data_IF_629557482434
#
_entry.id   IF_629557482434
#
_cell.length_a   1.000
_cell.length_b   1.000
_cell.length_c   1.000
_cell.angle_alpha   90.00
_cell.angle_beta   90.00
_cell.angle_gamma   90.00
#
_symmetry.space_group_name_H-M   'P 1'
#
loop_
_entity.id
_entity.type
_entity.pdbx_description
1 polymer ?
#
# COMPACT_ATOMS: atom_id res chain seq x y z
N UNK A 1 0.22 -6.03 27.84
CA UNK A 1 -0.45 -4.86 28.03
C UNK A 1 -1.53 -5.26 27.15
N UNK A 2 -3.28 -4.84 27.51
CA UNK A 2 -4.34 -4.98 26.66
C UNK A 2 -4.12 -3.10 26.29
N UNK A 3 -4.35 -2.79 24.95
CA UNK A 3 -4.22 -1.29 24.39
C UNK A 3 -6.04 -1.11 24.39
N UNK A 4 -6.35 0.23 24.13
CA UNK A 4 -7.98 0.57 24.10
C UNK A 4 -8.36 1.11 22.72
N UNK A 5 -9.24 -0.17 22.64
CA UNK A 5 -9.63 0.37 20.89
C UNK A 5 -10.27 1.62 20.92
N UNK A 6 -10.41 2.67 20.01
CA UNK A 6 -11.40 3.34 19.26
C UNK A 6 -12.84 4.08 20.17
N UNK A 7 -13.24 4.98 20.33
CA UNK A 7 -14.38 5.14 21.02
C UNK A 7 -15.25 4.92 19.74
N UNK A 8 -15.13 5.52 18.83
CA UNK A 8 -15.70 5.52 17.56
C UNK A 8 -14.82 5.93 16.37
N UNK A 9 -15.67 5.43 15.09
CA UNK A 9 -14.83 5.97 13.49
C UNK A 9 -13.60 6.89 12.97
N UNK A 10 -14.14 8.26 13.90
CA UNK A 10 -12.92 9.26 13.90
C UNK A 10 -11.34 8.96 14.44
N UNK A 11 -11.58 8.03 15.30
CA UNK A 11 -10.32 7.19 15.74
C UNK A 11 -9.32 6.69 14.62
N UNK A 12 -9.86 6.41 13.41
CA UNK A 12 -9.38 5.62 12.39
C UNK A 12 -8.47 6.98 11.28
N UNK A 13 -7.22 6.80 11.86
CA UNK A 13 -6.78 8.13 10.73
C UNK A 13 -5.85 7.24 9.34
N UNK A 14 -5.92 5.86 9.42
CA UNK A 14 -5.20 4.83 8.55
C UNK A 14 -6.10 4.25 8.11
N UNK A 15 -5.76 4.31 6.30
CA UNK A 15 -6.76 3.48 5.65
C UNK A 15 -5.71 2.32 4.54
N UNK A 16 -6.08 0.80 4.72
CA UNK A 16 -5.20 0.23 3.17
C UNK A 16 -6.38 -0.49 2.89
N UNK A 17 -6.04 -0.35 1.74
CA UNK A 17 -6.49 -0.88 0.43
C UNK A 17 -5.76 -2.29 -0.38
N UNK A 18 -6.55 -3.13 -0.35
CA UNK A 18 -5.92 -4.30 -1.31
C UNK A 18 -6.57 -4.59 -2.60
N UNK A 19 -6.54 -4.84 -3.54
CA UNK A 19 -7.18 -5.50 -4.54
C UNK A 19 -7.38 -6.96 -4.87
N UNK A 20 -6.73 -7.90 -4.34
CA UNK A 20 -6.63 -9.03 -4.41
C UNK A 20 -6.36 -9.20 -2.90
N UNK A 21 -7.16 -10.97 -3.16
CA UNK A 21 -6.99 -11.61 -1.40
C UNK A 21 -5.97 -11.63 -0.94
N UNK A 22 -4.86 -12.50 -1.82
CA UNK A 22 -3.73 -12.69 -1.77
C UNK A 22 -2.81 -11.48 -0.81
N UNK A 23 -3.45 -9.83 -1.48
CA UNK A 23 -2.69 -8.69 -0.57
C UNK A 23 -3.22 -8.77 0.60
N UNK A 24 -4.44 -9.32 0.73
CA UNK A 24 -5.25 -8.11 2.26
C UNK A 24 -4.59 -9.45 3.19
N UNK A 25 -4.68 -10.94 3.23
CA UNK A 25 -4.23 -12.13 3.81
C UNK A 25 -2.85 -11.63 4.20
N UNK A 26 -1.84 -10.98 3.12
CA UNK A 26 -0.79 -10.93 4.22
C UNK A 26 -0.66 -9.45 5.03
N UNK A 27 -1.58 -8.53 4.24
CA UNK A 27 -1.98 -7.25 5.05
C UNK A 27 -2.69 -7.85 6.66
N UNK A 28 -3.52 -8.49 6.50
CA UNK A 28 -3.82 -9.11 7.93
C UNK A 28 -2.86 -9.82 8.73
N UNK A 29 -1.87 -10.16 8.25
CA UNK A 29 -0.64 -11.18 9.51
C UNK A 29 0.23 -10.00 9.79
N UNK A 30 0.03 -8.48 9.53
CA UNK A 30 1.30 -7.58 10.23
C UNK A 30 0.09 -7.00 11.01
N UNK A 31 -1.52 -6.63 11.57
CA UNK A 31 -1.74 -6.10 12.63
C UNK A 31 -1.10 -6.96 13.84
N UNK A 32 -1.00 -6.02 14.96
CA UNK A 32 -1.19 -6.59 16.19
C UNK A 32 -2.24 -6.94 16.47
N UNK A 33 -3.40 -6.17 16.52
CA UNK A 33 -4.35 -6.30 17.29
C UNK A 33 -5.60 -6.03 16.36
N UNK A 34 -6.83 -6.90 16.47
CA UNK A 34 -8.13 -6.74 15.53
C UNK A 34 -9.27 -5.90 16.36
N UNK A 35 -10.15 -5.02 16.33
CA UNK A 35 -10.77 -4.62 16.67
C UNK A 35 -12.57 -4.91 16.83
N UNK A 36 -12.50 -5.64 15.38
CA UNK A 36 -14.01 -6.48 15.03
C UNK A 36 -14.09 -7.98 15.06
N UNK A 37 -13.37 -8.78 15.87
CA UNK A 37 -12.74 -10.16 16.40
C UNK A 37 -14.24 -10.51 16.80
N UNK A 38 -14.52 -9.70 17.51
CA UNK A 38 -15.90 -10.59 18.48
C UNK A 38 -17.10 -9.75 18.11
N UNK A 39 -17.07 -8.44 17.59
CA UNK A 39 -18.42 -7.36 17.34
C UNK A 39 -17.94 -6.33 16.14
N UNK A 40 -18.71 -6.39 15.16
CA UNK A 40 -18.49 -5.12 14.30
C UNK A 40 -19.30 -3.72 15.14
N UNK A 41 -18.49 -3.06 16.06
CA UNK A 41 -18.37 -1.93 16.62
C UNK A 41 -18.70 -0.67 15.98
N UNK A 42 -17.68 -0.90 14.64
CA UNK A 42 -18.05 0.69 14.03
C UNK A 42 -18.81 0.80 12.80
N UNK A 43 -18.94 -0.40 12.08
CA UNK A 43 -20.09 -0.19 11.21
C UNK A 43 -19.47 0.47 10.27
N UNK A 44 -20.14 0.97 9.18
CA UNK A 44 -19.81 1.96 8.00
C UNK A 44 -21.20 2.93 7.87
N UNK A 45 -20.47 3.84 7.14
CA UNK A 45 -22.08 5.31 6.76
C UNK A 45 -23.02 4.49 5.48
N UNK A 46 -24.14 4.74 6.04
CA UNK A 46 -25.29 4.75 4.92
C UNK A 46 -25.13 4.37 3.40
N UNK A 47 -25.30 3.01 2.51
CA UNK A 47 -24.64 3.34 1.16
C UNK A 47 -23.32 3.18 1.21
N UNK A 48 -22.47 2.62 2.10
CA UNK A 48 -20.91 2.21 2.09
C UNK A 48 -21.20 1.02 1.44
N UNK A 49 -20.85 0.13 0.15
CA UNK A 49 -20.82 -1.19 0.03
C UNK A 49 -19.78 -2.19 0.80
N UNK A 50 -18.54 -1.37 0.81
CA UNK A 50 -17.64 -1.90 1.50
C UNK A 50 -17.57 -2.77 2.44
N UNK A 51 -16.44 -4.12 2.39
CA UNK A 51 -16.83 -4.66 4.33
C UNK A 51 -15.01 -4.19 4.43
N UNK A 52 -15.19 -3.74 5.87
CA UNK A 52 -14.56 -3.24 6.30
C UNK A 52 -13.33 -4.67 7.54
N UNK A 53 -12.10 -4.36 7.92
CA UNK A 53 -11.55 -5.16 9.09
C UNK A 53 -11.00 -3.96 9.86
N UNK A 54 -11.29 -3.64 10.92
CA UNK A 54 -10.34 -3.04 11.80
C UNK A 54 -9.23 -3.65 12.87
N UNK A 55 -8.35 -2.85 13.19
CA UNK A 55 -7.38 -3.04 13.87
C UNK A 55 -6.40 -1.98 14.27
N UNK A 56 -5.55 -2.84 15.04
CA UNK A 56 -3.99 -2.09 15.14
C UNK A 56 -2.70 -2.46 14.72
N UNK A 57 -2.29 -1.21 13.94
CA UNK A 57 -0.81 -1.08 13.44
C UNK A 57 0.10 -0.53 13.91
N UNK A 58 0.95 -1.09 14.94
CA UNK A 58 1.76 -0.04 15.69
C UNK A 58 1.11 1.06 16.36
N UNK A 59 1.04 2.25 16.00
CA UNK A 59 0.54 3.55 16.97
C UNK A 59 -0.99 3.28 16.23
N UNK A 60 -1.25 3.30 15.21
CA UNK A 60 -2.37 3.73 14.31
C UNK A 60 -3.52 2.67 14.49
N UNK A 61 -4.89 3.52 14.66
CA UNK A 61 -5.41 2.31 14.76
C UNK A 61 -6.30 2.56 13.26
N UNK A 62 -6.28 1.51 12.41
CA UNK A 62 -6.12 1.24 10.89
C UNK A 62 -7.83 0.74 10.04
N UNK A 63 -8.18 1.19 9.04
CA UNK A 63 -9.30 0.61 8.28
C UNK A 63 -8.83 -0.09 7.30
N UNK A 64 -8.76 -1.43 7.14
CA UNK A 64 -8.69 -2.53 5.91
C UNK A 64 -9.95 -2.56 4.81
N UNK A 65 -9.66 -2.73 3.56
CA UNK A 65 -10.93 -2.89 2.70
C UNK A 65 -10.20 -3.30 1.49
N UNK A 66 -10.75 -4.90 1.45
CA UNK A 66 -10.47 -5.84 0.04
C UNK A 66 -11.46 -4.90 -1.08
N UNK A 67 -10.89 -4.47 -2.05
CA UNK A 67 -11.67 -4.34 -3.00
C UNK A 67 -12.62 -5.53 -4.13
N UNK A 68 -13.98 -5.36 -4.69
CA UNK A 68 -14.27 -6.38 -4.96
C UNK A 68 -13.92 -7.23 -6.12
N UNK A 69 -13.07 -6.33 -6.73
CA UNK A 69 -12.15 -6.14 -7.97
C UNK A 69 -11.51 -5.17 -8.39
N UNK A 70 -10.18 -5.61 -8.73
CA UNK A 70 -8.99 -4.33 -9.37
C UNK A 70 -9.53 -3.71 -10.12
N UNK A 71 -8.56 -2.87 -10.21
CA UNK A 71 -9.33 -1.13 -11.18
C UNK A 71 -9.17 0.04 -10.84
N UNK A 72 -9.21 0.98 -11.42
CA UNK A 72 -9.18 2.34 -11.12
C UNK A 72 -10.41 2.45 -10.03
N UNK A 73 -11.34 2.15 -11.44
CA UNK A 73 -13.02 2.55 -10.54
C UNK A 73 -13.47 1.85 -9.48
N UNK A 74 -13.08 0.64 -9.35
CA UNK A 74 -13.55 0.16 -7.92
C UNK A 74 -12.38 0.52 -6.57
N UNK A 75 -11.25 1.11 -6.90
CA UNK A 75 -10.56 1.71 -5.84
C UNK A 75 -11.17 3.21 -5.43
N UNK A 76 -11.17 4.07 -6.63
CA UNK A 76 -11.72 5.33 -6.40
C UNK A 76 -13.09 4.82 -5.60
N UNK A 77 -13.87 4.27 -5.77
CA UNK A 77 -15.30 4.08 -5.24
C UNK A 77 -15.36 3.35 -3.72
N UNK A 78 -14.10 2.70 -3.54
CA UNK A 78 -13.68 1.82 -2.39
C UNK A 78 -13.99 3.14 -1.45
N UNK A 79 -12.32 3.94 -1.70
CA UNK A 79 -11.57 4.81 -1.36
C UNK A 79 -12.97 6.43 -0.88
N UNK A 80 -14.00 6.65 -1.99
CA UNK A 80 -14.71 7.40 -1.54
C UNK A 80 -15.49 7.10 -0.32
N UNK A 81 -15.94 5.86 -0.37
CA UNK A 81 -17.22 5.37 0.48
C UNK A 81 -16.33 5.77 2.07
N UNK A 82 -14.94 4.79 1.96
CA UNK A 82 -14.00 4.68 2.95
C UNK A 82 -13.82 6.13 3.88
N UNK A 83 -13.92 7.13 2.59
CA UNK A 83 -13.58 8.91 3.94
C UNK A 83 -15.24 9.17 4.22
N UNK A 84 -16.09 8.72 3.52
CA UNK A 84 -17.29 8.94 4.13
C UNK A 84 -17.43 8.41 5.46
N UNK A 85 -17.17 6.77 5.41
CA UNK A 85 -17.30 5.79 7.13
C UNK A 85 -16.26 6.31 8.11
N UNK A 86 -15.35 6.89 7.40
CA UNK A 86 -14.29 7.21 8.54
C UNK A 86 -13.55 8.93 7.84
N UNK A 87 -14.04 9.46 8.55
CA UNK A 87 -14.00 11.13 8.36
C UNK A 87 -12.82 11.29 8.38
N UNK A 88 -12.07 10.93 9.77
CA UNK A 88 -10.93 11.20 10.17
C UNK A 88 -9.66 10.42 9.37
N UNK A 89 -9.71 10.10 7.79
CA UNK A 89 -8.61 9.63 7.23
C UNK A 89 -7.69 10.77 6.87
N UNK A 90 -6.54 10.40 6.78
CA UNK A 90 -5.32 11.30 6.52
C UNK A 90 -4.93 10.98 5.71
N UNK A 91 -4.56 9.33 5.95
CA UNK A 91 -3.72 8.55 4.88
C UNK A 91 -4.27 6.92 4.57
N UNK A 92 -4.07 6.95 2.96
CA UNK A 92 -4.53 5.60 2.67
C UNK A 92 -3.21 4.94 2.19
N UNK A 93 -2.95 4.05 2.31
CA UNK A 93 -1.81 2.42 1.59
C UNK A 93 -2.54 1.92 0.97
N UNK A 94 -2.33 2.16 -0.61
CA UNK A 94 -2.57 1.23 -2.08
C UNK A 94 -1.78 0.32 -1.48
N UNK A 95 -1.84 -1.08 -1.04
CA UNK A 95 -0.94 -2.19 -0.60
C UNK A 95 -1.35 -3.53 -1.40
N UNK A 96 0.02 -3.97 -1.94
CA UNK A 96 -0.46 -5.33 -2.96
C UNK A 96 0.88 -5.68 -3.72
N UNK A 97 0.43 -5.99 -5.19
CA UNK A 97 1.55 -6.13 -6.18
C UNK A 97 1.67 -5.94 -7.54
N UNK A 98 2.75 -5.79 -8.13
CA UNK A 98 2.89 -4.98 -9.18
C UNK A 98 4.13 -5.88 -10.20
N UNK A 99 3.71 -5.23 -11.41
CA UNK A 99 4.66 -5.79 -12.25
C UNK A 99 5.92 -4.43 -12.51
N UNK A 100 6.85 -5.14 -12.03
CA UNK A 100 8.06 -4.07 -12.29
C UNK A 100 8.80 -4.13 -13.37
N UNK A 101 9.75 -2.60 -13.47
CA UNK A 101 10.92 -2.38 -14.55
C UNK A 101 11.89 -2.85 -14.13
N UNK A 102 12.45 -3.93 -14.44
CA UNK A 102 13.32 -4.44 -14.24
C UNK A 102 15.01 -3.24 -14.16
N UNK A 103 15.09 -2.41 -15.35
CA UNK A 103 15.85 -2.07 -14.76
C UNK A 103 15.82 -0.34 -15.07
N UNK A 104 15.62 0.41 -14.23
CA UNK A 104 16.06 2.06 -14.21
C UNK A 104 16.98 2.68 -14.04
N UNK A 105 17.71 3.61 -15.26
CA UNK A 105 18.76 4.42 -15.03
C UNK A 105 19.50 4.91 -13.82
N UNK A 106 18.07 5.39 -12.73
CA UNK A 106 18.17 5.96 -11.08
C UNK A 106 18.12 4.97 -10.27
N UNK A 107 17.24 3.79 -10.54
CA UNK A 107 16.94 2.85 -9.13
C UNK A 107 17.78 1.76 -9.06
N UNK A 108 18.74 1.38 -10.37
CA UNK A 108 19.06 -0.25 -10.67
C UNK A 108 18.28 -1.06 -10.78
N UNK A 109 18.87 -1.83 -10.55
CA UNK A 109 18.56 -3.52 -10.39
C UNK A 109 17.00 -3.55 -9.87
N UNK A 110 15.56 -3.72 -10.60
CA UNK A 110 14.45 -4.17 -9.45
C UNK A 110 14.68 -5.94 -9.98
N UNK A 111 14.58 -6.55 -8.96
CA UNK A 111 14.27 -7.76 -8.31
C UNK A 111 13.01 -8.22 -8.41
N UNK A 112 12.80 -9.42 -8.47
CA UNK A 112 11.35 -9.98 -7.91
C UNK A 112 11.50 -10.00 -6.78
N UNK A 113 10.32 -9.73 -5.53
CA UNK A 113 10.04 -9.65 -4.15
C UNK A 113 10.33 -8.04 -3.72
N UNK A 114 11.10 -7.34 -4.60
CA UNK A 114 11.24 -5.82 -4.23
C UNK A 114 10.17 -5.13 -3.64
N UNK A 115 10.40 -4.25 -3.21
CA UNK A 115 9.07 -3.17 -3.16
C UNK A 115 9.31 -1.88 -3.59
N UNK A 116 8.25 -1.35 -4.00
CA UNK A 116 8.12 0.22 -4.53
C UNK A 116 7.39 0.94 -4.19
N UNK A 117 7.67 1.97 -3.34
CA UNK A 117 7.04 2.60 -2.92
C UNK A 117 6.86 4.13 -3.74
N UNK A 118 5.54 4.56 -4.02
CA UNK A 118 5.28 5.86 -5.17
C UNK A 118 5.64 6.72 -4.52
N UNK A 119 6.89 8.30 -5.52
CA UNK A 119 6.52 9.25 -5.32
C UNK A 119 6.00 10.10 -5.77
N UNK A 120 5.32 9.76 -6.83
CA UNK A 120 4.42 9.60 -7.83
C UNK A 120 3.30 8.71 -8.18
N UNK A 121 1.82 8.74 -8.82
CA UNK A 121 1.04 8.54 -9.35
C UNK A 121 0.96 8.95 -11.09
N UNK A 122 1.29 8.06 -12.10
CA UNK A 122 1.06 8.60 -13.67
C UNK A 122 -0.09 7.43 -14.15
N UNK A 123 -1.49 8.26 -14.48
CA UNK A 123 -2.41 7.42 -15.40
C UNK A 123 -1.97 7.32 -16.56
N UNK A 124 -1.44 6.62 -17.20
CA UNK A 124 -0.88 6.17 -18.10
C UNK A 124 -1.56 5.69 -19.39
N UNK A 125 -2.81 5.42 -19.51
CA UNK A 125 -3.94 4.97 -19.83
C UNK A 125 -4.97 6.16 -19.94
N UNK A 126 -5.12 7.05 -19.59
CA UNK A 126 -5.66 8.17 -19.57
C UNK A 126 -5.07 9.16 -21.44
N UNK A 127 -6.08 9.06 -22.33
CA UNK A 127 -5.16 9.70 -23.30
C UNK A 127 -6.46 9.38 -24.61
N UNK A 128 -5.45 9.76 -25.94
CA UNK A 128 -6.27 9.54 -27.19
C UNK A 128 -5.43 8.63 -28.20
N UNK A 129 -6.52 7.49 -28.32
CA UNK A 129 -6.06 6.44 -29.29
C UNK A 129 -6.02 6.77 -31.35
N UNK A 130 -4.96 7.13 -31.36
CA UNK A 130 -4.50 7.10 -33.13
C UNK A 130 -4.41 5.91 -33.64
N UNK A 131 -4.75 5.44 -35.18
CA UNK A 131 -4.02 4.20 -35.48
C UNK A 131 -2.74 3.83 -35.33
N UNK A 132 -1.85 4.62 -35.06
CA UNK A 132 -0.69 4.31 -34.82
C UNK A 132 0.21 4.27 -33.69
N UNK A 133 -0.84 5.38 -32.62
CA UNK A 133 -0.20 5.42 -31.44
C UNK A 133 -1.14 5.71 -30.60
N UNK A 134 -0.71 5.60 -29.11
CA UNK A 134 -1.52 6.47 -27.80
C UNK A 134 -0.97 7.39 -27.45
N UNK A 135 -1.64 8.32 -27.49
CA UNK A 135 -1.25 9.84 -26.80
C UNK A 135 -1.89 9.93 -25.59
N UNK A 136 -1.16 10.07 -24.58
CA UNK A 136 -1.46 10.71 -23.10
C UNK A 136 -1.84 12.05 -23.02
N UNK A 137 -3.18 12.46 -21.70
CA UNK A 137 -3.50 13.33 -21.71
C UNK A 137 -2.79 13.82 -20.21
N UNK A 138 -1.65 14.51 -20.65
CA UNK A 138 -0.73 15.18 -19.73
C UNK A 138 -0.62 16.90 -19.42
N UNK A 139 -1.87 17.05 -19.46
CA UNK A 139 -2.13 18.76 -19.08
C UNK A 139 -1.87 18.81 -17.54
N UNK A 140 -1.99 19.61 -16.99
CA UNK A 140 -2.03 20.11 -15.28
C UNK A 140 -3.62 19.75 -15.01
N UNK A 141 -4.37 19.89 -16.17
CA UNK A 141 -5.50 19.48 -15.23
C UNK A 141 -6.03 17.72 -15.55
N UNK A 142 -5.41 17.24 -16.51
CA UNK A 142 -5.14 15.81 -16.46
C UNK A 142 -3.88 14.60 -15.41
N UNK A 143 -2.82 15.43 -15.57
CA UNK A 143 -2.30 14.48 -14.35
C UNK A 143 -2.77 14.41 -13.27
N UNK A 144 -2.78 14.04 -12.19
CA UNK A 144 -2.60 13.62 -11.08
C UNK A 144 -1.48 14.33 -9.96
N UNK A 145 -2.20 15.46 -9.26
CA UNK A 145 -1.54 16.54 -8.56
C UNK A 145 -0.29 15.53 -7.47
N UNK A 146 0.79 16.60 -7.23
CA UNK A 146 1.62 16.60 -5.89
C UNK A 146 1.09 15.73 -4.97
N UNK A 147 1.39 14.76 -4.46
CA UNK A 147 0.74 14.30 -2.59
C UNK A 147 0.94 15.73 -1.96
N UNK A 148 0.20 15.21 -0.65
CA UNK A 148 0.44 16.23 0.35
C UNK A 148 1.98 16.49 1.13
N UNK A 149 2.22 17.74 2.03
CA UNK A 149 3.70 17.74 2.11
C UNK A 149 3.64 16.97 3.29
N UNK A 150 3.08 16.37 3.82
CA UNK A 150 2.87 15.19 4.91
C UNK A 150 4.22 13.95 4.14
N UNK A 151 3.07 13.57 3.28
CA UNK A 151 3.44 12.30 2.39
C UNK A 151 5.31 12.85 1.71
N UNK A 152 4.75 13.75 1.34
CA UNK A 152 5.90 14.50 0.76
C UNK A 152 7.14 14.29 1.35
N UNK A 153 7.03 15.00 2.62
CA UNK A 153 8.24 14.77 3.77
C UNK A 153 8.28 13.36 4.28
N UNK A 154 7.59 12.44 4.49
CA UNK A 154 7.89 11.00 4.35
C UNK A 154 8.77 10.37 3.43
N UNK A 155 8.23 10.67 2.23
CA UNK A 155 9.26 9.82 1.08
C UNK A 155 10.35 10.36 1.01
N UNK A 156 10.38 11.62 1.36
CA UNK A 156 11.86 12.63 1.38
C UNK A 156 12.91 12.15 2.26
N UNK A 157 12.38 11.56 3.22
CA UNK A 157 12.74 10.94 4.55
C UNK A 157 13.63 9.72 4.06
N UNK A 158 12.80 8.96 3.51
CA UNK A 158 13.15 7.11 2.96
C UNK A 158 14.22 7.71 1.76
N UNK A 159 14.19 8.43 1.44
CA UNK A 159 15.30 8.71 0.31
C UNK A 159 16.56 9.38 0.47
N UNK A 160 16.51 9.68 2.40
CA UNK A 160 18.12 9.64 2.87
C UNK A 160 18.63 7.94 3.38
N UNK A 161 20.13 8.06 3.59
CA UNK A 161 20.40 6.57 3.42
C UNK A 161 19.88 6.59 4.70
N UNK A 162 20.14 6.61 6.07
CA UNK A 162 19.58 6.56 7.53
C UNK A 162 18.43 6.13 7.08
N UNK A 163 17.41 6.71 6.15
CA UNK A 163 16.05 6.89 6.11
C UNK A 163 15.47 5.57 5.71
N UNK A 164 16.17 4.74 4.18
CA UNK A 164 16.39 3.83 3.37
C UNK A 164 16.95 2.36 4.24
N UNK A 165 18.16 3.01 5.07
CA UNK A 165 18.45 1.61 5.58
C UNK A 165 17.74 1.16 6.68
N UNK A 166 17.11 1.89 7.55
CA UNK A 166 16.43 1.91 8.45
C UNK A 166 15.03 1.00 8.06
N UNK A 167 14.35 1.11 7.09
CA UNK A 167 13.25 1.33 6.32
C UNK A 167 13.48 -0.25 5.53
N UNK A 168 14.29 -0.68 5.03
CA UNK A 168 14.85 -2.20 4.93
C UNK A 168 14.72 -2.62 6.07
N UNK A 169 15.72 -2.48 6.82
CA UNK A 169 16.11 -3.33 8.37
C UNK A 169 14.70 -4.02 8.91
N UNK A 170 13.91 -2.44 8.98
CA UNK A 170 12.56 -3.04 9.48
C UNK A 170 11.42 -3.68 8.97
N UNK A 171 11.37 -3.75 8.03
CA UNK A 171 10.96 -4.70 7.03
C UNK A 171 11.30 -5.92 6.50
N UNK A 172 12.63 -6.18 6.78
CA UNK A 172 13.15 -7.77 6.92
C UNK A 172 12.51 -8.32 8.15
N UNK A 173 12.45 -7.67 9.44
CA UNK A 173 11.80 -7.88 10.55
C UNK A 173 10.47 -8.28 10.64
N UNK A 174 10.02 -7.36 10.06
CA UNK A 174 8.21 -7.32 9.93
C UNK A 174 8.03 -8.60 8.90
N UNK A 175 8.71 -8.86 7.72
CA UNK A 175 8.25 -9.89 6.99
C UNK A 175 8.54 -11.32 7.63
N UNK A 176 9.71 -11.45 8.25
CA UNK A 176 10.22 -12.59 8.89
C UNK A 176 8.73 -13.15 10.19
N UNK A 177 8.49 -11.44 11.18
CA UNK A 177 7.12 -12.03 11.79
C UNK A 177 6.10 -12.20 10.82
N UNK A 178 5.54 -11.80 9.92
CA UNK A 178 4.71 -12.54 8.89
C UNK A 178 4.88 -14.03 8.53
N UNK A 179 5.73 -14.34 8.12
CA UNK A 179 5.83 -15.99 7.74
C UNK A 179 5.60 -16.38 8.71
N UNK A 180 6.34 -15.81 10.18
CA UNK A 180 6.53 -16.93 11.61
C UNK A 180 4.77 -16.99 11.76
N UNK A 181 4.01 -15.77 11.89
CA UNK A 181 2.55 -15.72 12.60
C UNK A 181 1.91 -16.74 11.22
N UNK A 182 1.75 -16.68 9.33
CA UNK A 182 1.37 -18.02 8.67
C UNK A 182 1.57 -19.01 8.99
N UNK A 183 2.58 -19.64 9.46
CA UNK A 183 3.17 -20.52 9.71
C UNK A 183 2.59 -21.29 11.44
N UNK A 184 1.90 -20.47 11.71
CA UNK A 184 1.51 -20.51 13.19
C UNK A 184 0.11 -20.80 13.00
N UNK A 185 -0.66 -20.12 11.65
CA UNK A 185 -1.95 -20.39 11.36
C UNK A 185 -2.49 -22.00 10.84
N UNK A 186 -3.46 -22.67 11.44
CA UNK A 186 -3.62 -23.82 10.78
C UNK A 186 -4.48 -24.05 9.18
N UNK A 187 -4.70 -22.67 8.86
CA UNK A 187 -5.75 -22.49 7.47
C UNK A 187 -4.55 -21.87 6.57
N UNK A 188 -3.35 -21.78 6.76
CA UNK A 188 -2.35 -21.34 5.99
C UNK A 188 -0.93 -21.96 6.00
N UNK A 189 -1.01 -22.57 4.82
CA UNK A 189 0.17 -22.92 4.00
C UNK A 189 1.85 -22.76 4.62
N UNK A 190 2.09 -23.73 5.38
CA UNK A 190 3.72 -22.98 6.33
C UNK A 190 4.57 -22.47 5.18
N UNK A 191 4.73 -22.65 4.13
CA UNK A 191 5.63 -21.76 3.39
C UNK A 191 4.78 -20.81 2.28
N UNK A 192 3.67 -21.17 2.57
CA UNK A 192 2.80 -19.49 1.50
C UNK A 192 3.39 -18.79 0.97
N UNK A 193 4.39 -18.21 2.22
CA UNK A 193 4.94 -16.62 2.05
C UNK A 193 6.70 -16.58 2.46
N UNK A 194 6.87 -18.06 1.90
CA UNK A 194 8.70 -18.41 1.66
C UNK A 194 9.41 -17.29 0.25
N UNK A 195 10.08 -17.27 0.71
CA UNK A 195 11.21 -17.10 -0.81
C UNK A 195 11.25 -17.56 -1.70
N UNK A 196 11.00 -17.50 -2.78
CA UNK A 196 10.67 -18.53 -4.27
C UNK A 196 12.10 -18.75 -4.30
N UNK A 197 13.56 -18.28 -3.78
CA UNK A 197 15.20 -18.13 -4.34
C UNK A 197 15.10 -17.42 -5.56
N UNK A 198 16.44 -17.09 -5.69
CA UNK A 198 16.93 -16.60 -6.61
C UNK A 198 17.17 -17.14 -8.11
N UNK A 199 17.09 -18.24 -8.54
CA UNK A 199 16.68 -19.32 -9.00
C UNK A 199 15.56 -19.65 -9.63
N UNK A 200 14.29 -18.58 -8.98
CA UNK A 200 12.85 -18.47 -10.05
C UNK A 200 12.90 -17.03 -10.15
N UNK A 201 13.83 -16.11 -9.85
CA UNK A 201 13.95 -15.07 -10.57
C UNK A 201 14.20 -14.74 -12.25
N UNK A 202 13.41 -14.48 -13.47
CA UNK A 202 13.80 -15.18 -14.42
C UNK A 202 13.11 -13.84 -15.31
N UNK A 203 14.00 -12.89 -15.48
CA UNK A 203 13.58 -12.31 -16.53
C UNK A 203 14.74 -12.30 -17.98
N UNK A 204 13.38 -12.50 -18.89
CA UNK A 204 13.66 -12.59 -20.70
C UNK A 204 14.32 -11.65 -21.54
N UNK A 205 14.79 -11.65 -22.40
CA UNK A 205 15.27 -10.39 -23.17
C UNK A 205 13.71 -10.00 -24.29
N UNK A 206 13.76 -8.20 -23.90
CA UNK A 206 12.25 -7.48 -24.05
C UNK A 206 11.49 -8.02 -25.69
N UNK A 207 12.52 -7.99 -26.35
CA UNK A 207 12.12 -8.95 -27.72
C UNK A 207 11.78 -10.48 -27.52
N UNK A 208 12.20 -11.37 -26.46
CA UNK A 208 11.74 -13.11 -26.58
C UNK A 208 10.21 -13.04 -26.17
N UNK A 209 10.16 -14.08 -27.52
CA UNK A 209 8.80 -14.46 -27.58
C UNK A 209 8.41 -15.57 -27.19
N UNK A 210 7.39 -15.50 -25.73
CA UNK A 210 6.97 -16.50 -25.23
C UNK A 210 5.64 -17.47 -25.91
N UNK A 211 5.91 -18.27 -26.10
CA UNK A 211 4.92 -19.27 -27.19
C UNK A 211 5.68 -20.69 -27.24
N UNK A 212 5.01 -21.52 -28.02
CA UNK A 212 5.05 -23.32 -27.75
C UNK A 212 6.05 -23.07 -28.93
N UNK A 213 7.47 -23.77 -28.19
CA UNK A 213 8.80 -23.72 -29.24
C UNK A 213 9.05 -24.95 -29.40
N UNK A 214 8.19 -26.26 -28.88
CA UNK A 214 8.26 -27.28 -28.97
C UNK A 214 7.18 -28.09 -30.04
N UNK A 215 6.11 -27.62 -30.22
CA UNK A 215 4.96 -27.66 -30.80
C UNK A 215 4.95 -27.25 -32.51
N UNK A 216 5.19 -28.19 -33.03
CA UNK A 216 5.10 -27.97 -34.64
C UNK A 216 3.76 -27.82 -35.23
N UNK A 217 2.76 -28.50 -34.54
CA UNK A 217 1.24 -28.16 -35.35
C UNK A 217 0.85 -26.71 -34.41
N UNK A 218 0.94 -26.29 -33.97
CA UNK A 218 0.59 -25.04 -32.79
C UNK A 218 1.05 -24.01 -33.71
N UNK A 219 0.15 -22.71 -33.80
CA UNK A 219 0.06 -21.92 -34.52
C UNK A 219 1.69 -20.80 -34.66
N UNK A 220 2.05 -21.11 -33.17
CA UNK A 220 3.23 -20.25 -32.16
C UNK A 220 4.58 -21.30 -33.49
N UNK A 221 4.27 -22.00 -34.16
CA UNK A 221 5.34 -22.04 -35.09
C UNK A 221 5.78 -21.04 -36.19
N UNK A 222 4.90 -20.53 -36.66
CA UNK A 222 5.11 -19.51 -37.60
C UNK A 222 5.36 -18.13 -37.15
N UNK A 223 5.44 -17.73 -35.83
CA UNK A 223 5.66 -16.70 -34.94
C UNK A 223 6.54 -16.19 -35.01
N UNK A 224 7.09 -15.16 -35.79
CA UNK A 224 8.78 -14.98 -36.38
C UNK A 224 8.46 -13.25 -35.70
N UNK A 225 8.04 -12.40 -35.83
CA UNK A 225 7.84 -11.27 -36.13
C UNK A 225 6.88 -10.15 -34.85
N UNK A 226 7.05 -9.80 -33.83
CA UNK A 226 6.16 -9.19 -32.83
C UNK A 226 4.79 -8.85 -33.13
N UNK A 227 4.27 -8.61 -34.22
CA UNK A 227 2.94 -8.56 -34.16
C UNK A 227 2.36 -9.74 -34.66
N UNK A 228 3.11 -10.59 -34.82
CA UNK A 228 2.79 -12.71 -35.14
C UNK A 228 1.40 -13.25 -33.88
N UNK A 229 -0.06 -13.73 -34.43
CA UNK A 229 -0.21 -14.31 -32.96
C UNK A 229 0.48 -15.71 -32.63
N UNK A 230 0.09 -15.20 -30.81
CA UNK A 230 0.48 -16.45 -30.05
C UNK A 230 -0.85 -17.25 -29.51
N UNK A 231 -1.37 -18.62 -29.46
CA UNK A 231 -2.09 -19.20 -29.34
C UNK A 231 -2.24 -18.66 -27.83
N UNK A 232 -4.05 -19.10 -27.63
CA UNK A 232 -4.12 -18.79 -26.45
C UNK A 232 -4.05 -19.34 -25.02
N UNK A 233 -3.62 -20.38 -25.50
CA UNK A 233 -2.99 -21.34 -24.46
C UNK A 233 -1.53 -21.05 -23.70
N UNK A 234 -0.73 -20.92 -24.98
CA UNK A 234 0.53 -20.01 -24.48
C UNK A 234 0.44 -19.36 -24.21
N UNK A 235 -0.28 -18.29 -24.08
CA UNK A 235 -0.62 -16.71 -23.46
C UNK A 235 -1.09 -17.22 -21.97
N UNK A 236 -1.17 -18.62 -21.51
CA UNK A 236 -1.64 -18.85 -20.22
C UNK A 236 -0.70 -19.33 -19.43
N UNK A 237 0.28 -20.35 -20.43
CA UNK A 237 0.63 -21.24 -19.88
C UNK A 237 2.27 -20.34 -19.27
N UNK A 238 3.04 -21.74 -18.37
CA UNK A 238 4.59 -20.88 -17.58
C UNK A 238 5.59 -21.61 -18.64
N UNK A 239 6.94 -20.52 -18.51
CA UNK A 239 7.78 -20.47 -19.47
C UNK A 239 8.43 -22.34 -19.87
N UNK A 240 8.07 -22.58 -18.67
CA UNK A 240 8.57 -24.38 -18.37
C UNK A 240 7.92 -25.08 -19.65
N UNK A 241 6.16 -25.21 -19.01
CA UNK A 241 5.46 -25.11 -20.58
C UNK A 241 5.64 -24.72 -21.91
N UNK A 242 6.11 -23.70 -21.91
CA UNK A 242 6.17 -23.39 -22.78
C UNK A 242 7.38 -24.07 -23.65
N UNK A 243 8.46 -24.39 -23.58
CA UNK A 243 9.17 -24.76 -22.99
C UNK A 243 10.49 -23.25 -23.69
N UNK A 244 10.12 -22.05 -23.25
CA UNK A 244 11.51 -20.78 -23.39
C UNK A 244 12.44 -21.50 -22.94
N UNK A 245 13.76 -20.72 -23.65
CA UNK A 245 14.91 -20.88 -23.90
C UNK A 245 15.67 -19.97 -22.91
N UNK A 246 16.00 -20.28 -21.85
CA UNK A 246 16.99 -19.92 -21.01
C UNK A 246 18.56 -19.08 -21.47
N UNK A 247 18.80 -19.35 -22.54
CA UNK A 247 19.62 -18.29 -22.89
C UNK A 247 19.53 -16.76 -23.74
N UNK A 248 18.03 -17.08 -23.42
CA UNK A 248 17.74 -15.12 -23.91
C UNK A 248 17.42 -14.63 -22.08
N UNK A 249 17.69 -15.29 -21.36
CA UNK A 249 17.71 -15.07 -19.70
C UNK A 249 18.87 -13.62 -19.88
N UNK A 250 18.47 -12.21 -19.66
CA UNK A 250 18.98 -11.29 -19.15
C UNK A 250 19.73 -11.43 -17.85
N UNK A 251 21.58 -11.44 -17.62
CA UNK A 251 22.46 -11.45 -16.81
C UNK A 251 21.78 -10.24 -16.00
N UNK A 252 21.98 -10.21 -14.60
CA UNK A 252 21.40 -9.44 -13.48
C UNK A 252 22.72 -9.45 -12.71
N UNK A 253 23.51 -8.92 -12.41
CA UNK A 253 24.75 -8.33 -11.52
C UNK A 253 24.12 -8.65 -9.76
N UNK A 254 23.27 -8.04 -9.45
CA UNK A 254 22.60 -7.62 -8.37
C UNK A 254 22.14 -9.31 -7.73
N UNK A 255 21.56 -10.35 -8.77
CA UNK A 255 20.82 -11.36 -8.72
C UNK A 255 21.79 -12.71 -8.89
N UNK A 256 23.17 -11.98 -9.28
CA UNK A 256 24.55 -13.16 -9.51
C UNK A 256 25.28 -13.11 -8.50
N UNK A 257 25.14 -11.37 -7.18
CA UNK A 257 25.83 -11.78 -6.33
C UNK A 257 24.86 -12.36 -5.35
N UNK A 258 23.48 -11.76 -5.36
CA UNK A 258 22.55 -12.52 -4.37
C UNK A 258 22.72 -14.25 -3.98
N UNK A 259 23.18 -14.57 -5.86
CA UNK A 259 23.07 -16.23 -5.90
C UNK A 259 24.44 -16.83 -4.96
N UNK A 260 25.93 -15.88 -5.13
CA UNK A 260 26.91 -16.16 -4.38
C UNK A 260 27.02 -16.00 -3.31
N UNK A 261 26.18 -14.91 -2.36
CA UNK A 261 25.80 -14.73 -1.08
C UNK A 261 24.92 -16.00 -0.40
N UNK A 262 23.94 -16.22 -1.02
CA UNK A 262 23.55 -17.52 -0.51
C UNK A 262 23.89 -18.92 -1.15
N UNK A 263 25.26 -19.18 -1.90
CA UNK A 263 25.87 -20.02 -1.86
C UNK A 263 27.10 -20.15 -0.78
N UNK A 264 27.15 -18.94 -0.16
CA UNK A 264 28.38 -18.74 0.90
C UNK A 264 27.74 -19.39 2.71
N UNK A 265 26.10 -19.10 2.40
CA UNK A 265 25.85 -18.81 3.61
C UNK A 265 24.77 -19.97 3.97
N UNK A 266 24.39 -21.16 5.16
CA UNK A 266 23.16 -21.85 5.20
C UNK A 266 21.79 -20.93 5.38
N UNK A 267 22.17 -19.61 5.36
CA UNK A 267 20.69 -19.02 5.80
C UNK A 267 20.11 -18.38 4.31
N UNK A 268 18.77 -18.16 4.30
CA UNK A 268 17.80 -17.84 3.39
C UNK A 268 17.81 -16.21 3.28
N UNK A 269 18.87 -15.82 2.09
CA UNK A 269 19.01 -14.43 2.25
C UNK A 269 17.58 -13.91 1.16
N UNK A 270 16.87 -13.09 1.95
CA UNK A 270 15.43 -12.98 1.50
C UNK A 270 14.96 -11.85 1.40
N UNK A 271 16.05 -10.50 1.98
CA UNK A 271 16.00 -8.77 2.40
C UNK A 271 15.41 -8.42 0.93
N UNK A 272 14.35 -7.62 0.66
CA UNK A 272 13.91 -7.07 -0.27
C UNK A 272 14.59 -5.53 -0.29
N UNK A 273 14.93 -5.27 -1.46
CA UNK A 273 15.20 -3.65 -1.25
C UNK A 273 14.54 -3.00 -1.80
N UNK A 274 14.13 -1.90 -1.28
CA UNK A 274 13.13 -0.90 -1.53
C UNK A 274 13.81 0.60 -2.55
N UNK A 275 12.75 0.71 -3.43
CA UNK A 275 12.75 1.53 -4.45
C UNK A 275 11.47 2.44 -4.40
N UNK A 276 11.87 3.80 -4.29
CA UNK A 276 11.36 5.10 -4.51
C UNK A 276 10.95 5.80 -5.79
N UNK A 277 9.73 5.74 -6.67
CA UNK A 277 9.82 6.04 -8.18
C UNK A 277 8.40 6.63 -8.64
N UNK A 278 8.10 6.65 -9.88
CA UNK A 278 6.94 6.84 -10.19
C UNK A 278 6.39 5.79 -10.48
N UNK A 279 4.81 5.88 -10.45
CA UNK A 279 4.08 4.46 -10.78
C UNK A 279 2.96 4.94 -12.08
N UNK A 280 3.43 4.14 -12.86
CA UNK A 280 2.24 4.00 -13.61
C UNK A 280 0.99 3.33 -13.21
N UNK A 281 -0.18 3.96 -13.30
CA UNK A 281 -1.33 3.71 -13.10
C UNK A 281 -2.37 3.20 -14.49
N UNK A 282 -3.02 2.10 -14.38
CA UNK A 282 -4.11 1.99 -15.46
C UNK A 282 -4.67 0.49 -15.28
N UNK A 283 -5.79 0.75 -16.05
CA UNK A 283 -6.76 -0.82 -16.19
C UNK A 283 -6.40 -2.11 -17.45
N UNK A 284 -5.31 -1.82 -17.98
CA UNK A 284 -4.28 -2.82 -18.56
C UNK A 284 -3.58 -3.51 -17.85
N UNK A 285 -3.53 -4.65 -18.04
CA UNK A 285 -2.14 -5.26 -17.46
C UNK A 285 -1.47 -5.61 -18.44
N UNK A 286 -0.24 -4.86 -18.08
CA UNK A 286 1.50 -4.96 -18.95
C UNK A 286 1.76 -6.58 -19.50
N UNK A 287 1.64 -7.05 -20.66
CA UNK A 287 1.94 -8.35 -20.63
C UNK A 287 2.94 -8.45 -22.11
N UNK A 288 3.49 -7.13 -22.42
CA UNK A 288 4.39 -6.76 -23.53
C UNK A 288 5.61 -5.80 -22.88
N UNK A 289 6.86 -6.39 -22.62
CA UNK A 289 8.36 -6.25 -22.26
C UNK A 289 8.49 -5.24 -23.32
N UNK A 290 7.96 -4.84 -24.14
CA UNK A 290 8.87 -4.03 -25.06
C UNK A 290 7.73 -2.35 -24.90
N UNK A 291 6.09 -2.78 -24.72
CA UNK A 291 5.17 -1.68 -24.19
C UNK A 291 5.90 -1.26 -22.68
N UNK A 292 6.33 -2.25 -22.15
CA UNK A 292 6.63 -1.75 -20.30
C UNK A 292 7.53 -0.60 -20.39
N UNK A 293 8.88 -1.25 -21.32
CA UNK A 293 10.14 -0.45 -21.48
C UNK A 293 9.67 0.85 -21.98
N UNK A 294 9.00 1.09 -23.51
CA UNK A 294 8.47 2.38 -23.85
C UNK A 294 7.33 3.20 -22.93
N UNK A 295 6.79 2.72 -22.23
CA UNK A 295 6.28 3.36 -21.27
C UNK A 295 6.81 3.44 -20.05
N UNK A 296 7.51 2.69 -19.64
CA UNK A 296 8.60 3.15 -18.39
C UNK A 296 9.80 4.36 -19.21
N UNK A 297 10.15 4.40 -20.01
CA UNK A 297 11.14 5.45 -20.44
C UNK A 297 10.27 7.02 -20.42
N UNK A 298 8.77 6.52 -21.35
CA UNK A 298 8.10 7.92 -22.07
C UNK A 298 7.82 8.85 -20.73
N UNK A 299 7.09 7.67 -19.76
CA UNK A 299 6.64 8.39 -18.26
C UNK A 299 7.52 8.62 -17.46
N UNK A 300 8.96 8.02 -17.55
CA UNK A 300 9.35 7.88 -16.10
C UNK A 300 9.23 6.64 -14.77
N UNK A 301 8.40 5.80 -14.86
CA UNK A 301 8.11 5.15 -14.23
C UNK A 301 8.78 3.70 -13.84
N UNK A 302 8.48 3.35 -12.69
CA UNK A 302 9.19 2.41 -12.15
C UNK A 302 8.77 0.71 -12.25
N UNK A 303 7.42 0.84 -11.97
CA UNK A 303 6.17 -0.41 -11.84
C UNK A 303 5.23 0.44 -12.14
N UNK A 304 4.29 -1.14 -12.81
CA UNK A 304 2.28 -0.85 -13.11
C UNK A 304 1.58 -1.40 -12.04
N UNK A 305 0.89 -1.09 -11.64
CA UNK A 305 -0.44 -1.43 -11.24
C UNK A 305 -1.62 -0.62 -11.67
N UNK A 306 -2.89 -1.09 -10.74
CA UNK A 306 -4.31 -1.02 -11.50
C UNK A 306 -4.99 -0.05 -10.55
N UNK A 307 -4.50 0.22 -9.46
CA UNK A 307 -5.61 0.96 -8.44
C UNK A 307 -5.44 2.40 -7.72
N UNK A 308 -4.22 2.75 -8.12
CA UNK A 308 -3.02 3.91 -7.58
C UNK A 308 -3.79 5.70 -7.99
N UNK A 309 -4.29 5.43 -8.88
CA UNK A 309 -4.86 6.36 -9.70
C UNK A 309 -6.10 6.76 -9.12
N UNK A 310 -7.19 5.33 -9.02
CA UNK A 310 -8.50 5.73 -9.15
C UNK A 310 -8.40 6.02 -7.21
N UNK A 311 -7.38 6.29 -6.70
CA UNK A 311 -7.08 6.31 -5.11
C UNK A 311 -7.14 7.62 -4.55
N UNK A 312 -5.69 8.35 -5.48
CA UNK A 312 -5.25 9.73 -5.60
C UNK A 312 -6.08 10.70 -5.20
N UNK A 313 -6.63 10.40 -6.02
CA UNK A 313 -8.37 12.13 -5.74
C UNK A 313 -8.61 12.65 -4.46
N UNK A 314 -8.66 10.69 -3.87
CA UNK A 314 -10.03 10.87 -2.75
C UNK A 314 -9.62 10.83 -1.70
N UNK A 315 -8.36 10.25 -1.54
CA UNK A 315 -7.69 10.39 0.13
C UNK A 315 -6.18 10.53 0.40
N UNK A 316 -5.21 11.43 0.45
CA UNK A 316 -3.95 11.32 0.34
C UNK A 316 -3.26 9.66 0.44
N UNK A 317 -2.10 9.25 -0.03
CA UNK A 317 -2.11 8.05 -0.07
C UNK A 317 -0.68 7.61 -0.73
N UNK A 318 -0.31 6.53 -0.23
CA UNK A 318 1.23 6.30 -0.61
C UNK A 318 0.54 4.50 -1.54
N UNK A 319 1.40 4.56 -2.77
CA UNK A 319 1.51 2.86 -3.21
C UNK A 319 2.64 2.10 -3.13
N UNK A 320 2.13 1.71 -2.54
CA UNK A 320 3.22 0.29 -1.53
C UNK A 320 3.31 -0.80 -2.81
N UNK A 321 3.84 -1.18 -3.26
CA UNK A 321 3.67 -2.64 -4.08
C UNK A 321 5.45 -4.03 -4.06
N UNK A 322 4.55 -4.93 -3.67
CA UNK A 322 6.10 -5.80 -4.14
C UNK A 322 6.00 -6.59 -5.30
N UNK A 323 7.30 -6.20 -5.93
CA UNK A 323 7.01 -6.92 -7.66
C UNK A 323 7.10 -8.64 -7.33
N UNK A 324 6.17 -8.82 -8.18
CA UNK A 324 5.70 -10.40 -8.78
C UNK A 324 6.03 -10.35 -9.75
N UNK A 325 5.65 -9.87 -10.72
CA UNK A 325 6.60 -10.20 -12.58
C UNK A 325 6.82 -8.71 -12.97
N UNK A 326 7.43 -8.81 -14.21
CA UNK A 326 7.90 -7.29 -14.34
C UNK A 326 7.07 -7.34 -15.71
N UNK A 327 6.06 -7.09 -15.81
CA UNK A 327 5.22 -6.36 -16.72
C UNK A 327 5.28 -6.80 -17.96
N UNK A 328 5.64 -8.16 -18.12
CA UNK A 328 5.25 -8.79 -19.55
C UNK A 328 4.45 -10.17 -19.64
N UNK A 329 4.43 -10.45 -20.31
CA UNK A 329 3.90 -12.18 -20.67
C UNK A 329 4.59 -13.59 -19.91
N UNK A 330 5.86 -13.29 -19.06
CA UNK A 330 6.09 -13.94 -18.20
C UNK A 330 5.58 -14.03 -16.97
N UNK A 331 4.63 -14.44 -16.84
CA UNK A 331 3.85 -14.26 -15.26
C UNK A 331 4.55 -15.41 -14.42
N UNK A 332 4.81 -14.43 -13.26
CA UNK A 332 5.63 -15.56 -12.35
C UNK A 332 5.11 -15.45 -10.99
N UNK A 333 3.68 -16.60 -11.46
CA UNK A 333 2.82 -16.90 -10.42
C UNK A 333 2.99 -17.34 -8.66
N UNK A 334 4.66 -17.80 -8.94
CA UNK A 334 4.78 -18.23 -7.60
C UNK A 334 5.93 -17.05 -6.81
N UNK A 335 5.74 -15.86 -7.24
CA UNK A 335 6.07 -14.66 -6.51
C UNK A 335 5.06 -14.37 -5.73
N UNK A 336 3.68 -13.97 -6.33
CA UNK A 336 2.48 -13.36 -5.56
C UNK A 336 2.73 -13.27 -4.04
N UNK A 337 2.48 -14.17 -4.10
CA UNK A 337 2.38 -14.28 -2.16
C UNK A 337 3.40 -14.04 -1.84
N UNK A 338 4.99 -14.08 -1.51
CA UNK A 338 6.05 -13.54 -1.34
C UNK A 338 6.36 -11.69 -1.64
N UNK A 339 5.92 -11.45 -3.00
CA UNK A 339 5.63 -10.19 -2.89
C UNK A 339 4.43 -9.50 -1.91
N UNK A 340 3.25 -10.26 -2.08
CA UNK A 340 2.21 -9.13 -1.34
C UNK A 340 2.69 -9.62 0.18
N UNK A 341 3.54 -9.78 0.66
CA UNK A 341 4.06 -9.89 2.13
C UNK A 341 5.03 -9.06 2.19
N UNK A 342 6.25 -9.15 0.66
CA UNK A 342 6.99 -7.92 1.76
C UNK A 342 6.73 -6.64 1.64
N UNK A 343 5.29 -6.13 0.65
CA UNK A 343 4.97 -4.94 0.31
C UNK A 343 3.93 -4.88 1.60
N UNK A 344 3.19 -5.57 2.31
CA UNK A 344 2.60 -5.41 3.46
C UNK A 344 3.95 -5.63 4.68
N UNK A 345 4.66 -6.23 5.13
CA UNK A 345 5.86 -6.01 6.25
C UNK A 345 6.55 -4.70 5.43
N UNK A 346 6.57 -4.01 4.45
CA UNK A 346 7.13 -2.75 4.05
C UNK A 346 6.06 -1.73 4.80
N UNK A 347 4.64 -2.28 4.23
CA UNK A 347 3.98 -0.79 5.09
C UNK A 347 3.58 -0.99 6.83
N UNK A 348 3.79 -1.77 7.37
CA UNK A 348 4.22 -1.70 8.94
C UNK A 348 5.43 -0.87 9.29
N UNK A 349 6.25 -1.34 8.54
CA UNK A 349 7.53 -0.41 8.49
C UNK A 349 7.44 0.87 8.62
N UNK A 350 6.77 1.68 7.49
CA UNK A 350 6.36 3.09 7.07
C UNK A 350 5.42 3.33 8.15
N UNK A 351 5.06 2.59 8.54
CA UNK A 351 3.23 3.40 9.72
C UNK A 351 4.23 3.50 10.98
N UNK A 352 5.68 2.75 10.93
CA UNK A 352 6.29 3.04 11.92
C UNK A 352 6.91 5.00 12.00
N UNK A 353 7.45 5.50 10.83
CA UNK A 353 8.10 6.89 10.53
C UNK A 353 6.93 7.67 10.36
N UNK A 354 5.81 7.29 9.76
CA UNK A 354 4.62 8.23 9.72
C UNK A 354 4.05 8.99 11.32
N UNK A 355 4.13 10.10 11.07
CA UNK A 355 4.09 10.52 12.42
C UNK A 355 3.04 11.40 12.95
N UNK A 356 2.29 11.04 14.01
CA UNK A 356 0.93 11.43 14.29
C UNK A 356 0.67 12.75 15.29
N UNK A 357 -0.28 13.54 15.18
CA UNK A 357 -0.12 14.82 15.21
C UNK A 357 -0.10 15.02 17.12
N UNK A 358 0.36 16.13 17.10
CA UNK A 358 -0.20 16.21 18.60
C UNK A 358 -1.77 15.80 19.49
N UNK A 359 -2.88 16.21 18.26
CA UNK A 359 -4.08 16.19 18.38
C UNK A 359 -4.50 14.49 18.67
N UNK A 360 -3.82 13.61 18.05
CA UNK A 360 -4.17 11.91 18.35
C UNK A 360 -3.29 11.48 19.31
N UNK A 361 -1.94 12.07 19.79
CA UNK A 361 -1.35 12.17 20.62
C UNK A 361 -2.07 12.11 21.98
N UNK A 362 -2.68 13.37 22.18
CA UNK A 362 -3.95 14.31 23.31
C UNK A 362 -4.68 13.05 23.22
N UNK A 363 -5.60 12.70 22.45
CA UNK A 363 -6.60 11.68 22.38
C UNK A 363 -6.30 10.44 23.23
N UNK A 364 -4.92 9.86 23.13
CA UNK A 364 -4.55 8.47 23.92
C UNK A 364 -4.15 8.93 25.24
N UNK A 365 -3.47 10.28 25.05
CA UNK A 365 -3.37 10.16 26.88
C UNK A 365 -4.33 10.85 27.55
N UNK A 366 -5.28 11.50 27.18
CA UNK A 366 -6.67 11.36 28.02
C UNK A 366 -6.83 10.41 28.17
N UNK A 367 -7.13 9.17 27.76
CA UNK A 367 -7.58 7.93 27.53
C UNK A 367 -6.32 7.06 28.83
N UNK A 368 -5.63 7.40 28.58
CA UNK A 368 -4.52 6.86 29.50
C UNK A 368 -4.47 7.15 31.09
N UNK A 369 -4.73 8.34 31.46
CA UNK A 369 -4.77 8.59 32.60
C UNK A 369 -6.27 8.31 33.48
N UNK A 370 -6.92 7.95 32.46
CA UNK A 370 -8.18 7.54 32.68
C UNK A 370 -8.36 6.19 33.53
N UNK A 371 -7.58 5.16 32.78
CA UNK A 371 -7.35 3.98 33.34
C UNK A 371 -6.56 3.33 34.98
N UNK A 372 -6.14 4.24 35.13
CA UNK A 372 -5.11 4.92 36.53
C UNK A 372 -6.29 4.89 37.68
N UNK A 373 -7.01 3.58 38.06
CA UNK A 373 -8.03 4.12 39.15
C UNK A 373 -7.11 3.93 40.67
N UNK A 374 -6.92 5.18 41.34
CA UNK A 374 -6.31 5.48 42.31
C UNK A 374 -7.14 4.71 43.76
N UNK A 375 -6.66 3.89 44.22
CA UNK A 375 -6.81 3.20 45.20
C UNK A 375 -7.07 4.10 46.50
N UNK A 376 -8.57 4.38 46.63
CA UNK A 376 -8.24 5.42 48.61
C UNK A 376 -8.60 6.95 48.65
N UNK A 377 -9.80 7.17 48.15
CA UNK A 377 -10.52 8.05 49.53
C UNK A 377 -12.04 7.61 49.49
N UNK A 378 -12.06 6.84 50.74
CA UNK A 378 -13.84 7.26 50.93
C UNK A 378 -14.04 9.04 51.83
N UNK A 379 -14.99 8.97 51.09
CA UNK A 379 -15.60 10.23 51.45
C UNK A 379 -17.02 9.58 51.16
N UNK A 380 -17.97 9.95 52.40
CA UNK A 380 -19.04 10.16 53.03
C UNK A 380 -18.85 11.77 52.78
N UNK A 381 -20.51 11.92 52.08
CA UNK A 381 -21.36 13.01 52.71
C UNK A 381 -22.18 13.54 51.40
N UNK A 382 -23.82 13.30 52.13
CA UNK A 382 -24.73 14.14 51.30
C UNK A 382 -24.71 15.30 51.03
N UNK A 383 -25.13 16.12 50.18
CA UNK A 383 -24.69 17.63 50.16
C UNK A 383 -26.21 18.39 50.80
N UNK A 384 -25.58 19.57 51.44
CA UNK A 384 -26.63 20.46 52.12
C UNK A 384 -27.09 21.62 51.20
N UNK A 385 -28.52 21.59 50.78
CA UNK A 385 -29.01 22.72 50.08
C UNK A 385 -28.64 23.92 50.25
N UNK A 386 -28.93 24.74 49.09
CA UNK A 386 -29.08 26.21 49.15
C UNK A 386 -27.80 27.08 49.27
N UNK A 387 -27.09 27.44 48.44
CA UNK A 387 -26.51 29.02 48.74
C UNK A 387 -26.32 29.56 47.35
N UNK A 388 -26.40 31.20 46.72
CA UNK A 388 -27.05 32.12 45.95
C UNK A 388 -25.70 31.97 44.53
N UNK A 389 -26.30 32.68 43.83
CA UNK A 389 -25.48 32.98 42.20
C UNK A 389 -24.72 33.99 42.99
N UNK A 390 -23.45 34.16 43.06
CA UNK A 390 -22.61 35.38 43.07
C UNK A 390 -22.62 36.24 41.60
N UNK A 391 -23.41 37.36 41.22
CA UNK A 391 -23.38 37.93 40.07
C UNK A 391 -21.90 38.95 40.75
N UNK A 392 -20.69 38.72 39.43
CA UNK A 392 -19.41 39.73 39.98
C UNK A 392 -20.26 41.07 39.26
N UNK A 393 -20.32 42.43 39.90
CA UNK A 393 -20.44 43.51 39.71
C UNK A 393 -19.11 44.51 40.29
N UNK A 394 -18.43 44.26 39.50
CA UNK A 394 -16.60 45.15 39.36
C UNK A 394 -16.10 45.27 37.96
N UNK A 395 -15.39 46.59 37.79
CA UNK A 395 -14.70 46.61 36.87
C UNK A 395 -14.46 45.60 36.16
N UNK A 396 -13.52 45.32 34.98
CA UNK A 396 -13.36 44.05 34.04
C UNK A 396 -11.73 45.03 34.10
N UNK A 397 -11.12 44.10 34.44
CA UNK A 397 -9.11 44.75 34.29
C UNK A 397 -8.30 43.61 33.59
N UNK A 398 -7.49 43.66 32.27
CA UNK A 398 -7.24 42.67 31.61
C UNK A 398 -6.00 41.68 32.04
N UNK A 399 -6.27 41.53 33.59
CA UNK A 399 -5.60 39.80 34.46
C UNK A 399 -6.77 39.03 34.41
N UNK A 400 -7.85 39.30 34.07
CA UNK A 400 -9.12 38.48 34.27
C UNK A 400 -10.02 37.61 33.22
N UNK A 401 -9.48 38.11 31.81
CA UNK A 401 -9.48 37.24 30.73
C UNK A 401 -9.30 35.87 29.70
N UNK A 402 -9.84 34.76 30.40
CA UNK A 402 -9.44 33.81 29.60
C UNK A 402 -10.47 33.75 28.23
N UNK A 403 -9.98 34.11 27.25
CA UNK A 403 -10.32 33.72 26.37
C UNK A 403 -10.50 32.37 25.65
N UNK A 404 -12.03 31.98 25.36
CA UNK A 404 -12.54 30.81 24.83
C UNK A 404 -13.34 31.44 23.48
N UNK A 405 -13.09 30.48 22.66
CA UNK A 405 -13.49 30.33 21.74
C UNK A 405 -14.56 30.74 20.84
N UNK A 406 -14.82 31.40 19.75
CA UNK A 406 -15.68 32.09 18.62
C UNK A 406 -16.79 31.19 18.79
N UNK A 407 -18.38 31.86 18.99
CA UNK A 407 -19.29 30.94 18.77
C UNK A 407 -19.86 32.68 17.82
N UNK A 408 -20.15 32.02 16.50
CA UNK A 408 -20.91 33.48 15.70
C UNK A 408 -22.05 32.37 15.18
N UNK A 409 -23.21 32.51 15.99
CA UNK A 409 -24.79 32.77 15.55
C UNK A 409 -25.26 33.94 15.01
N UNK A 410 -25.56 33.61 13.76
CA UNK A 410 -26.10 35.21 13.18
C UNK A 410 -27.18 35.26 12.30
N UNK A 411 -27.99 35.18 13.40
CA UNK A 411 -30.16 35.31 12.34
C UNK A 411 -29.61 36.57 11.50
N UNK A 412 -29.67 36.82 10.66
CA UNK A 412 -30.21 38.35 9.65
C UNK A 412 -31.95 38.25 9.50
N UNK A 413 -32.55 39.19 9.80
CA UNK A 413 -33.73 39.62 9.22
C UNK A 413 -34.43 40.98 9.66
N UNK A 414 -34.41 41.82 8.26
CA UNK A 414 -34.72 42.86 8.14
C UNK A 414 -34.13 44.23 8.31
N UNK A 415 -34.24 44.91 7.03
CA UNK A 415 -33.71 45.87 6.54
C UNK A 415 -33.54 46.24 5.02
#
# INVERSE_FOLDING_TARGET
MSFKSPSDRDGFTVAIICALQTEYNAVSLIFDEFWDDDEDKYGKASGDPNHYTVGRIGNYDVVLALLPHMGKVNAASAAASMRSSYPALRLALIVGVCGGVPTSRQHGEILLGDVIISSSVVQYDFGRQYPDKFERKDTIQDNLGRSNKDVRGLIALFGTDRGMERLETRTLRYLEQLQANAASKKRIGKDKYSYPGTAQDKLFEPSYRHKHHLQVACICHECIQDADPVCDLAMSSSCIALGCDEIHLVRRDRLDERQKQQAASDWVIQEPNIHIGSVASGDTVIKSARHRDRIAQQENVIAFEMEGAGVWDEVPCIVVKGVCDYADCHKNKGWQDFAAATAAATTKAILERYTQTDKDMISKRSEKVSSEENPGIVQNDQPPANMPRSVFNGPINGRNVLAGSSITGGTYNFG
#
